data_IF_198100470722
#
_entry.id   IF_198100470722
#
_cell.length_a   1.000
_cell.length_b   1.000
_cell.length_c   1.000
_cell.angle_alpha   90.00
_cell.angle_beta   90.00
_cell.angle_gamma   90.00
#
_symmetry.space_group_name_H-M   'P 1'
#
loop_
_entity.id
_entity.type
_entity.pdbx_description
1 polymer ?
#
# COMPACT_ATOMS: atom_id res chain seq x y z
N UNK A 1 5.47 -7.72 -12.62
CA UNK A 1 4.32 -8.41 -12.41
C UNK A 1 3.19 -7.96 -13.43
N UNK A 2 2.81 -9.16 -13.93
CA UNK A 2 1.85 -9.06 -15.01
C UNK A 2 0.30 -9.04 -13.83
N UNK A 3 -0.20 -8.30 -13.62
CA UNK A 3 -1.62 -7.88 -12.90
C UNK A 3 -3.02 -8.09 -13.73
N UNK A 4 -3.59 -9.43 -13.21
CA UNK A 4 -4.74 -9.67 -14.24
C UNK A 4 -5.31 -8.42 -13.65
N UNK A 5 -6.54 -7.99 -14.98
CA UNK A 5 -7.73 -7.55 -14.40
C UNK A 5 -8.41 -8.29 -12.92
N UNK A 6 -9.29 -7.76 -12.22
CA UNK A 6 -9.53 -8.46 -10.90
C UNK A 6 -9.52 -9.61 -10.70
N UNK A 7 -7.84 -9.64 -10.65
CA UNK A 7 -7.24 -10.82 -9.63
C UNK A 7 -6.74 -10.55 -8.25
N UNK A 8 -6.97 -10.87 -7.52
CA UNK A 8 -6.48 -10.91 -5.84
C UNK A 8 -5.19 -10.94 -5.53
N UNK A 9 -4.87 -10.24 -4.54
CA UNK A 9 -3.76 -9.76 -4.05
C UNK A 9 -3.34 -9.62 -2.88
N UNK A 10 -2.42 -9.92 -2.38
CA UNK A 10 -1.81 -9.35 -1.39
C UNK A 10 -0.22 -8.71 -0.60
N UNK A 11 -0.06 -7.50 0.18
CA UNK A 11 0.95 -7.03 0.06
C UNK A 11 1.34 -7.77 2.08
N UNK A 12 2.51 -7.81 2.26
CA UNK A 12 2.90 -8.26 3.58
C UNK A 12 4.20 -7.75 4.04
N UNK A 13 4.69 -6.67 4.70
CA UNK A 13 5.73 -6.05 5.31
C UNK A 13 5.48 -5.72 6.85
N UNK A 14 6.58 -5.71 7.20
CA UNK A 14 7.42 -5.15 8.47
C UNK A 14 7.68 -3.89 8.76
N UNK A 15 7.29 -3.05 9.19
CA UNK A 15 7.76 -1.48 9.20
C UNK A 15 7.96 -0.93 10.66
N UNK A 16 8.91 -0.20 10.61
CA UNK A 16 9.62 0.61 12.17
C UNK A 16 9.87 1.93 11.39
N UNK A 17 8.53 3.08 11.87
CA UNK A 17 8.60 4.33 11.58
C UNK A 17 9.30 5.06 12.39
N UNK A 18 10.65 6.09 12.33
CA UNK A 18 11.00 6.97 12.87
C UNK A 18 10.68 8.09 13.36
N UNK A 19 9.98 8.62 12.78
CA UNK A 19 8.74 9.92 12.79
C UNK A 19 7.06 9.71 12.59
N UNK A 20 6.47 10.34 13.41
CA UNK A 20 4.98 10.18 13.52
C UNK A 20 4.33 11.07 12.47
N UNK A 21 4.65 11.90 11.73
CA UNK A 21 4.02 12.19 10.61
C UNK A 21 4.70 12.76 9.57
N UNK A 22 4.61 13.92 8.90
CA UNK A 22 5.46 14.25 7.72
C UNK A 22 4.89 13.41 5.98
N UNK A 23 4.48 12.42 6.36
CA UNK A 23 4.29 11.21 5.19
C UNK A 23 5.22 9.67 4.92
N UNK A 24 5.49 10.08 3.51
CA UNK A 24 6.18 8.69 3.04
C UNK A 24 5.73 7.69 2.36
N UNK A 25 6.08 6.92 1.43
CA UNK A 25 5.82 5.81 0.55
C UNK A 25 6.70 4.86 1.08
N UNK A 26 6.16 3.92 1.89
CA UNK A 26 6.60 2.42 1.96
C UNK A 26 6.70 1.92 1.18
N UNK A 27 5.38 1.21 0.16
CA UNK A 27 5.09 1.10 -0.83
C UNK A 27 4.46 1.59 -2.53
N UNK A 28 5.50 1.61 -3.33
CA UNK A 28 5.04 2.59 -4.63
C UNK A 28 5.14 1.86 -5.49
N UNK A 29 3.94 1.45 -6.38
CA UNK A 29 3.76 0.99 -7.73
C UNK A 29 4.05 1.88 -9.14
N UNK A 30 4.84 1.63 -10.04
CA UNK A 30 4.74 2.42 -11.31
C UNK A 30 4.70 1.34 -12.31
N UNK A 31 4.42 2.07 -13.61
CA UNK A 31 4.88 1.46 -14.66
C UNK A 31 6.33 1.38 -15.42
N UNK A 32 6.67 2.46 -14.74
CA UNK A 32 8.59 3.01 -15.13
C UNK A 32 9.15 2.69 -14.13
N UNK A 33 10.53 1.88 -14.28
CA UNK A 33 11.63 2.06 -13.11
C UNK A 33 12.18 3.39 -12.11
N UNK A 34 11.69 4.54 -12.96
CA UNK A 34 11.98 5.41 -12.65
C UNK A 34 10.93 6.13 -11.28
N UNK A 35 9.60 5.17 -11.66
CA UNK A 35 8.69 5.74 -10.76
C UNK A 35 7.43 6.53 -11.01
N UNK A 36 7.97 7.44 -12.37
CA UNK A 36 7.01 8.57 -13.26
C UNK A 36 6.04 8.02 -13.92
N UNK A 37 5.85 6.59 -14.16
CA UNK A 37 4.64 6.29 -15.37
C UNK A 37 3.69 6.37 -14.98
N UNK A 38 2.37 5.25 -14.98
CA UNK A 38 1.01 5.38 -14.36
C UNK A 38 1.29 4.52 -12.84
N UNK A 39 1.00 5.41 -11.56
CA UNK A 39 1.39 5.29 -10.16
C UNK A 39 0.93 5.62 -9.42
N UNK A 40 0.76 4.81 -7.98
CA UNK A 40 0.50 4.83 -6.98
C UNK A 40 0.67 4.40 -5.90
N UNK A 41 0.49 4.53 -4.45
CA UNK A 41 1.68 3.69 -3.23
C UNK A 41 0.70 3.21 -2.85
N UNK A 42 0.53 2.48 -2.58
CA UNK A 42 -0.24 1.17 -1.73
C UNK A 42 -0.38 0.86 -0.73
N UNK A 43 0.95 1.74 -0.18
CA UNK A 43 1.04 1.69 1.22
C UNK A 43 1.85 3.05 1.39
N UNK A 44 1.21 3.49 2.34
CA UNK A 44 1.50 5.48 2.25
C UNK A 44 1.39 6.15 3.80
N UNK A 45 1.99 7.04 4.37
CA UNK A 45 1.51 7.77 5.27
C UNK A 45 1.05 9.19 5.12
N UNK A 46 -0.09 9.43 6.22
CA UNK A 46 -0.33 10.76 5.58
C UNK A 46 0.38 11.78 6.25
N UNK A 47 -0.08 12.99 5.74
CA UNK A 47 0.59 14.46 6.80
C UNK A 47 0.52 14.10 8.42
N UNK A 48 -0.13 13.49 9.14
CA UNK A 48 -0.52 13.43 10.28
C UNK A 48 -0.19 11.90 10.98
N UNK A 49 0.52 11.10 10.18
CA UNK A 49 1.07 9.70 10.28
C UNK A 49 0.10 8.49 10.41
N UNK A 50 -1.27 8.64 9.92
CA UNK A 50 -2.32 7.87 9.75
C UNK A 50 -1.59 7.25 8.79
N UNK A 51 -1.33 5.60 8.51
CA UNK A 51 -1.53 4.53 7.51
C UNK A 51 -2.67 4.65 6.42
N UNK A 52 -2.48 4.67 5.43
CA UNK A 52 -3.40 4.61 4.24
C UNK A 52 -2.92 3.83 3.14
N UNK A 53 -4.10 2.58 3.19
CA UNK A 53 -3.83 1.38 1.96
C UNK A 53 -4.18 1.88 0.59
N UNK A 54 -3.69 1.45 -0.61
CA UNK A 54 -4.63 1.96 -1.84
C UNK A 54 -4.69 1.25 -2.73
N UNK A 55 -5.48 0.97 -4.09
CA UNK A 55 -5.34 0.33 -4.64
C UNK A 55 -6.22 1.21 -6.13
N UNK A 56 -5.40 0.67 -7.11
CA UNK A 56 -6.00 1.18 -8.33
C UNK A 56 -7.57 0.60 -8.86
N UNK A 57 -8.31 1.77 -8.87
CA UNK A 57 -10.01 1.33 -9.25
C UNK A 57 -9.64 1.17 -10.79
N UNK A 58 -11.27 0.47 -11.50
CA UNK A 58 -11.03 0.82 -12.81
C UNK A 58 -11.01 2.02 -13.31
N UNK A 59 -10.48 2.73 -14.31
CA UNK A 59 -10.25 4.27 -15.19
C UNK A 59 -8.69 4.83 -14.15
N UNK A 60 -8.54 6.38 -14.14
CA UNK A 60 -7.68 6.87 -13.51
C UNK A 60 -7.72 6.82 -11.96
N UNK A 61 -8.90 6.26 -11.06
CA UNK A 61 -9.32 6.40 -9.96
C UNK A 61 -8.53 5.39 -9.09
N UNK A 62 -8.38 6.09 -7.82
CA UNK A 62 -7.57 5.38 -6.85
C UNK A 62 -8.54 5.17 -5.71
N UNK A 63 -8.51 3.83 -5.00
CA UNK A 63 -9.18 3.39 -4.10
C UNK A 63 -8.46 3.68 -2.74
N UNK A 64 -8.64 4.32 -1.42
CA UNK A 64 -8.05 4.46 -0.02
C UNK A 64 -8.76 4.16 1.34
N UNK A 65 -8.24 3.05 1.77
CA UNK A 65 -8.31 3.50 3.23
C UNK A 65 -7.71 3.70 4.18
N UNK A 66 -8.47 4.52 5.17
CA UNK A 66 -7.38 5.05 6.49
C UNK A 66 -7.24 4.29 7.26
N UNK A 67 -6.06 3.69 7.57
CA UNK A 67 -5.50 3.30 8.61
C UNK A 67 -5.40 3.82 10.17
N UNK A 68 -4.33 3.51 11.37
CA UNK A 68 -4.51 3.98 12.56
C UNK A 68 -2.74 4.81 12.32
N UNK A 69 -2.67 5.76 13.34
CA UNK A 69 -1.30 5.96 13.39
C UNK A 69 -0.15 4.34 14.41
N UNK A 70 0.75 4.35 13.35
CA UNK A 70 1.31 3.32 14.07
C UNK A 70 2.50 3.98 15.15
N UNK A 71 2.96 3.52 15.99
CA UNK A 71 4.14 3.26 16.97
C UNK A 71 5.30 3.83 15.99
N UNK A 72 5.99 5.07 16.58
CA UNK A 72 7.10 5.00 16.41
C UNK A 72 8.82 4.13 16.70
N UNK A 73 9.33 3.96 16.11
CA UNK A 73 11.00 3.26 16.60
C UNK A 73 10.22 1.61 17.50
N UNK A 74 8.97 1.10 16.86
CA UNK A 74 8.27 0.02 17.17
C UNK A 74 8.16 -0.99 15.75
N UNK A 75 8.75 -2.00 15.51
CA UNK A 75 8.05 -2.84 14.54
C UNK A 75 6.82 -3.01 15.02
N UNK A 76 6.25 -3.18 13.62
CA UNK A 76 4.53 -3.11 13.05
C UNK A 76 4.47 -4.09 11.90
N UNK A 77 3.91 -4.69 11.89
CA UNK A 77 3.17 -6.13 11.04
C UNK A 77 2.17 -5.10 10.28
N UNK A 78 1.88 -4.93 8.83
CA UNK A 78 0.76 -4.45 7.95
C UNK A 78 0.86 -5.63 6.55
N UNK A 79 -0.67 -5.41 6.79
CA UNK A 79 -1.19 -6.52 5.48
C UNK A 79 -2.04 -5.58 4.78
N UNK A 80 -2.11 -5.72 3.23
CA UNK A 80 -3.02 -5.33 2.45
C UNK A 80 -3.43 -6.39 1.76
N UNK A 81 -4.69 -6.60 1.88
CA UNK A 81 -5.08 -8.01 0.90
C UNK A 81 -6.51 -7.33 0.21
N UNK A 82 -6.44 -7.17 -0.88
CA UNK A 82 -7.23 -7.49 -1.85
C UNK A 82 -8.25 -8.16 -3.02
N UNK A 83 -9.23 -8.49 -2.61
CA UNK A 83 -10.23 -9.22 -3.58
C UNK A 83 -11.66 -8.78 -4.70
N UNK A 84 -11.47 -9.24 -5.04
CA UNK A 84 -12.97 -9.13 -5.97
C UNK A 84 -14.25 -9.40 -5.50
N UNK A 85 -14.14 -10.26 -5.13
CA UNK A 85 -14.79 -10.69 -3.59
C UNK A 85 -15.30 -10.19 -2.91
N UNK A 86 -14.41 -9.42 -2.13
CA UNK A 86 -14.37 -8.95 -0.36
C UNK A 86 -13.91 -7.78 -0.19
N UNK A 87 -13.42 -7.36 -1.40
CA UNK A 87 -13.26 -5.31 -1.33
C UNK A 87 -11.44 -5.46 -0.88
N UNK A 88 -10.84 -4.71 -0.45
CA UNK A 88 -9.65 -4.12 0.26
C UNK A 88 -9.59 -4.08 2.08
N UNK A 89 -8.69 -4.69 2.57
CA UNK A 89 -8.82 -4.80 3.74
C UNK A 89 -7.21 -4.29 4.13
N UNK A 90 -7.26 -3.68 5.43
CA UNK A 90 -5.80 -3.74 5.85
C UNK A 90 -5.57 -3.79 7.43
N UNK A 91 -4.75 -5.14 7.42
CA UNK A 91 -4.33 -5.60 8.56
C UNK A 91 -2.73 -5.28 9.66
N UNK A 92 -3.07 -4.43 10.81
CA UNK A 92 -1.81 -4.02 11.06
C UNK A 92 -1.43 -5.51 13.04
N UNK A 93 -0.80 -5.81 12.43
CA UNK A 93 -0.37 -6.51 13.97
C UNK A 93 -0.96 -7.72 14.03
N UNK A 94 -1.70 -8.40 12.99
CA UNK A 94 -2.32 -9.49 12.13
C UNK A 94 -3.80 -9.24 12.81
N UNK A 95 -4.04 -8.16 12.82
CA UNK A 95 -5.70 -7.69 13.30
C UNK A 95 -6.22 -6.51 12.50
N UNK A 96 -7.64 -7.12 11.61
CA UNK A 96 -8.02 -6.29 10.81
C UNK A 96 -8.39 -4.64 11.27
N UNK A 97 -7.53 -4.09 10.69
CA UNK A 97 -7.90 -1.83 11.00
C UNK A 97 -8.47 -1.79 10.52
N UNK A 98 -8.52 -1.62 9.04
CA UNK A 98 -9.64 -0.66 7.88
C UNK A 98 -10.15 -1.98 6.77
N UNK A 99 -11.34 -1.80 6.67
CA UNK A 99 -11.57 -2.24 5.17
C UNK A 99 -13.07 -1.31 4.45
N UNK A 100 -13.38 -2.31 3.20
CA UNK A 100 -14.10 -1.28 2.18
C UNK A 100 -15.62 -1.42 3.12
N UNK A 101 -16.18 -0.39 2.91
CA UNK A 101 -17.57 -0.25 4.02
C UNK A 101 -18.42 -0.77 2.43
N UNK A 102 -18.78 -2.00 2.27
CA UNK A 102 -20.36 -2.52 1.41
C UNK A 102 -20.04 -3.57 0.61
N UNK A 103 -21.35 -4.51 0.71
CA UNK A 103 -21.23 -5.60 -0.46
C UNK A 103 -21.12 -5.24 -1.89
N UNK A 104 -19.31 -4.69 -2.26
CA UNK A 104 -19.36 -4.31 -3.39
C UNK A 104 -17.81 -4.39 -3.61
N UNK A 105 -17.61 -5.73 -4.33
CA UNK A 105 -15.71 -5.74 -4.77
C UNK A 105 -15.03 -3.86 -5.27
N UNK A 106 -13.60 -4.62 -5.20
CA UNK A 106 -12.94 -3.39 -5.47
C UNK A 106 -13.08 -4.01 -7.35
N UNK A 107 -13.01 -3.32 -7.94
CA UNK A 107 -13.17 -3.53 -9.68
C UNK A 107 -11.04 -3.02 -9.30
N UNK A 108 -10.77 -4.37 -9.34
CA UNK A 108 -8.88 -4.22 -9.80
C UNK A 108 -8.28 -4.07 -11.21
N UNK A 109 -7.85 -2.98 -11.21
CA UNK A 109 -7.44 -2.53 -12.72
C UNK A 109 -6.32 -3.23 -12.37
N UNK A 110 -5.95 -3.41 -13.78
CA UNK A 110 -4.52 -3.98 -14.27
C UNK A 110 -3.46 -3.44 -15.37
N UNK A 111 -2.39 -3.21 -15.35
CA UNK A 111 -1.52 -2.93 -16.65
C UNK A 111 -1.26 -4.21 -16.97
N UNK A 112 -1.10 -3.75 -18.92
CA UNK A 112 -0.71 -4.91 -19.51
C UNK A 112 1.29 -4.90 -19.55
N UNK A 113 1.57 -3.80 -18.94
CA UNK A 113 3.38 -3.39 -18.73
C UNK A 113 3.44 -4.11 -17.45
N UNK A 114 4.45 -4.37 -17.39
CA UNK A 114 5.52 -5.09 -15.73
C UNK A 114 5.00 -3.53 -15.13
N UNK A 115 4.11 -4.03 -13.67
CA UNK A 115 4.74 -2.85 -12.53
C UNK A 115 5.97 -3.01 -12.30
N UNK A 116 6.85 -1.91 -11.69
CA UNK A 116 8.02 -1.98 -11.00
C UNK A 116 7.22 -1.58 -9.40
N UNK A 117 8.02 -2.51 -8.54
CA UNK A 117 7.78 -2.12 -7.02
C UNK A 117 8.93 -1.20 -6.48
N UNK A 118 8.75 0.00 -5.87
CA UNK A 118 9.74 0.51 -4.90
C UNK A 118 9.42 0.49 -3.39
N UNK A 119 10.61 0.31 -2.65
CA UNK A 119 9.88 -0.13 -1.11
C UNK A 119 10.76 1.28 -0.45
N UNK A 120 10.64 1.68 0.30
CA UNK A 120 10.93 2.92 1.39
C UNK A 120 11.50 4.10 0.30
N UNK A 121 10.80 4.54 -0.56
CA UNK A 121 11.52 5.63 -1.27
C UNK A 121 12.32 6.71 -0.33
N UNK A 122 13.62 7.26 -0.90
CA UNK A 122 14.84 8.07 0.29
C UNK A 122 14.68 9.43 -0.51
N UNK A 123 13.06 9.43 -1.57
CA UNK A 123 13.58 10.71 -1.93
C UNK A 123 11.94 11.09 -2.48
N UNK A 124 10.91 12.37 -2.57
CA UNK A 124 10.07 12.48 -3.75
C UNK A 124 10.34 11.79 -4.71
N UNK A 125 9.22 10.57 -5.17
CA UNK A 125 9.41 10.24 -6.65
C UNK A 125 9.83 11.00 -7.79
N UNK A 126 10.65 10.31 -8.36
CA UNK A 126 11.08 11.11 -10.14
C UNK A 126 12.36 12.33 -10.03
N UNK A 127 12.33 12.29 -10.87
CA UNK A 127 13.84 13.30 -11.20
C UNK A 127 13.85 15.03 -10.71
N UNK A 128 12.38 15.59 -10.83
CA UNK A 128 12.05 16.37 -10.03
C UNK A 128 11.64 16.81 -8.57
N UNK A 129 10.94 15.64 -7.95
CA UNK A 129 10.71 15.90 -6.83
C UNK A 129 8.98 15.76 -6.22
N UNK A 130 8.23 15.41 -7.83
CA UNK A 130 6.81 15.95 -7.85
C UNK A 130 6.25 14.93 -8.93
N UNK A 131 6.36 13.90 -8.77
CA UNK A 131 5.59 13.13 -9.55
C UNK A 131 4.46 12.83 -9.05
N UNK A 132 3.41 13.16 -10.07
CA UNK A 132 1.53 12.88 -10.12
C UNK A 132 1.56 12.14 -10.07
N UNK A 133 1.67 11.06 -8.93
CA UNK A 133 0.78 10.00 -8.86
C UNK A 133 -0.71 9.93 -8.50
N UNK A 134 -1.28 8.57 -9.33
CA UNK A 134 -2.80 9.02 -8.73
C UNK A 134 -2.75 8.88 -6.71
N UNK A 135 -4.05 9.63 -6.67
CA UNK A 135 -3.95 9.46 -5.71
C UNK A 135 -5.49 9.11 -5.18
N UNK A 136 -5.84 8.48 -3.80
CA UNK A 136 -7.11 8.35 -3.36
C UNK A 136 -7.61 9.25 -2.46
N UNK A 137 -9.39 9.79 -2.18
CA UNK A 137 -9.62 11.07 -1.69
C UNK A 137 -9.08 10.86 -0.41
N UNK A 138 -8.16 9.96 0.43
CA UNK A 138 -7.62 10.40 1.35
C UNK A 138 -6.38 11.15 0.88
N UNK A 139 -6.13 12.67 1.19
CA UNK A 139 -4.72 13.48 1.36
C UNK A 139 -3.62 12.58 2.39
N UNK A 140 -2.48 12.12 1.09
CA UNK A 140 -1.63 11.64 1.55
C UNK A 140 -0.20 12.23 1.19
N UNK A 141 1.08 11.94 1.89
CA UNK A 141 2.28 12.48 1.17
C UNK A 141 3.16 12.13 1.22
N UNK A 142 3.14 11.46 -0.13
CA UNK A 142 4.07 10.57 -0.99
C UNK A 142 5.45 11.23 -1.04
N UNK A 143 6.52 10.14 -0.55
CA UNK A 143 7.75 10.78 -0.62
C UNK A 143 8.37 9.99 0.26
N UNK A 144 9.66 10.76 1.06
CA UNK A 144 11.05 9.78 1.55
C UNK A 144 10.07 9.06 3.01
N UNK A 145 10.15 7.59 2.91
CA UNK A 145 9.84 7.21 4.14
C UNK A 145 10.93 6.85 5.22
N UNK A 146 10.98 7.41 6.44
CA UNK A 146 11.98 7.54 7.60
C UNK A 146 11.48 6.62 8.15
N UNK A 147 12.10 5.58 8.34
CA UNK A 147 12.06 4.19 8.89
C UNK A 147 13.18 3.04 8.76
N UNK A 148 12.43 1.78 9.14
CA UNK A 148 12.78 0.35 8.48
C UNK A 148 12.26 -0.56 7.96
N UNK A 149 12.19 -1.09 7.49
CA UNK A 149 11.17 -2.05 6.65
C UNK A 149 11.82 -3.63 6.06
N UNK A 150 11.00 -4.80 6.89
CA UNK A 150 11.56 -5.87 6.63
C UNK A 150 10.99 -6.70 6.09
N UNK A 151 11.26 -8.10 6.08
CA UNK A 151 10.16 -9.45 5.64
C UNK A 151 9.30 -8.72 4.70
N UNK A 152 9.15 -7.95 3.47
CA UNK A 152 8.59 -7.85 2.22
C UNK A 152 8.18 -9.32 1.49
N UNK A 153 6.74 -9.26 1.88
CA UNK A 153 6.31 -10.46 0.75
C UNK A 153 4.97 -10.49 -0.23
N UNK A 154 4.93 -10.66 -0.96
CA UNK A 154 3.93 -10.37 -2.16
C UNK A 154 3.34 -11.62 -2.53
N UNK A 155 1.40 -11.51 -2.51
CA UNK A 155 0.67 -12.81 -3.03
C UNK A 155 0.06 -12.83 -4.50
N UNK A 156 0.09 -13.68 -4.88
CA UNK A 156 -0.83 -13.48 -5.84
C UNK A 156 -2.28 -13.27 -5.67
N UNK A 157 -2.52 -13.84 -4.74
CA UNK A 157 -4.02 -14.13 -4.70
C UNK A 157 -4.32 -13.64 -2.46
N UNK A 158 -5.36 -13.26 -2.45
CA UNK A 158 -6.45 -13.55 -1.16
C UNK A 158 -5.64 -14.06 0.00
N UNK A 159 -5.07 -13.64 0.98
CA UNK A 159 -4.51 -14.11 1.82
C UNK A 159 -5.76 -14.00 3.03
N UNK A 160 -5.67 -14.94 3.94
CA UNK A 160 -6.92 -14.84 5.05
C UNK A 160 -6.57 -14.71 6.35
N UNK A 161 -7.45 -14.23 7.12
CA UNK A 161 -7.04 -13.31 8.61
C UNK A 161 -5.92 -14.71 8.86
N UNK A 162 -6.34 -15.83 8.87
CA UNK A 162 -5.43 -16.97 10.04
C UNK A 162 -4.18 -16.54 9.10
N UNK A 163 -3.64 -16.33 7.89
CA UNK A 163 -2.26 -16.65 7.28
C UNK A 163 -1.98 -15.10 7.81
N UNK A 164 -3.03 -13.74 7.61
CA UNK A 164 -2.15 -12.78 7.93
C UNK A 164 -2.25 -12.57 9.29
N UNK A 165 -2.43 -13.38 10.37
CA UNK A 165 -2.14 -13.62 11.95
C UNK A 165 -0.75 -14.29 12.04
N UNK A 166 -0.61 -15.43 10.93
CA UNK A 166 0.63 -15.92 11.70
C UNK A 166 1.72 -15.12 10.82
N UNK A 167 1.57 -14.69 9.83
CA UNK A 167 2.54 -13.38 9.15
C UNK A 167 3.56 -12.49 10.29
N UNK A 168 1.71 -12.30 11.14
CA UNK A 168 2.42 -11.01 12.22
C UNK A 168 3.57 -12.06 13.55
N UNK A 169 3.40 -13.02 13.46
CA UNK A 169 3.85 -13.75 14.71
C UNK A 169 5.54 -14.13 13.94
N UNK A 170 6.09 -13.98 13.11
CA UNK A 170 7.27 -14.41 12.33
C UNK A 170 8.46 -14.11 13.18
#
# INVERSE_FOLDING_TARGET
>A
MTKGSNSSYSFSIWVNPSISGGGGSVIHLSTSQNGNGNCYDPLVFTVTGELVAQTMQSGPSVYSLLGPVLPINTWTHVAIVISPANGMRLYVNGQLSALTSGAGGVNIFAYTNPAYITLANESPLGPSGSVGCKNGSIPIVPGAFAGALDEFRLYNRELTSQEVCVLANL
#
